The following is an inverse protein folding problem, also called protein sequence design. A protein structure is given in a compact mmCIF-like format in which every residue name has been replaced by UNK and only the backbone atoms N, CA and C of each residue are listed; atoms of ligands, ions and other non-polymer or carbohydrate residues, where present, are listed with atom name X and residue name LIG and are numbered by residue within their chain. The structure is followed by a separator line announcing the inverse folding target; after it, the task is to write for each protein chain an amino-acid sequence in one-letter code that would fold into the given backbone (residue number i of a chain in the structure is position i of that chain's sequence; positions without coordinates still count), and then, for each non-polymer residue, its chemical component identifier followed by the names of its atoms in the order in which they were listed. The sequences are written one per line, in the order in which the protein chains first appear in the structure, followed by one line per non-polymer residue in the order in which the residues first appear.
data_IF_597615356524
#
_entry.id   IF_597615356524
#
_cell.length_a   1.000
_cell.length_b   1.000
_cell.length_c   1.000
_cell.angle_alpha   90.00
_cell.angle_beta   90.00
_cell.angle_gamma   90.00
#
_symmetry.space_group_name_H-M   'P 1'
#
loop_
_entity.id
_entity.type
_entity.pdbx_description
1 polymer ?
2 non-polymer ?
3 non-polymer ?
4 non-polymer ?
5 water ?
#
# COMPACT_ATOMS: atom_id res chain seq x y z
N UNK A 1 9.62 18.69 -12.43
CA UNK A 1 10.23 19.22 -11.18
C UNK A 1 9.44 18.69 -9.98
N UNK A 2 10.13 18.06 -9.04
CA UNK A 2 9.44 17.49 -7.89
C UNK A 2 9.87 18.07 -6.55
N UNK A 3 10.94 18.86 -6.55
CA UNK A 3 11.44 19.45 -5.32
C UNK A 3 10.45 20.30 -4.52
N UNK A 4 9.69 21.15 -5.20
CA UNK A 4 8.74 21.99 -4.48
C UNK A 4 7.56 21.17 -3.96
N UNK A 5 7.16 20.15 -4.72
CA UNK A 5 6.06 19.28 -4.32
C UNK A 5 6.48 18.55 -3.05
N UNK A 6 7.72 18.07 -3.02
CA UNK A 6 8.24 17.37 -1.87
C UNK A 6 8.36 18.36 -0.71
N UNK A 7 8.73 19.60 -1.03
CA UNK A 7 8.87 20.63 -0.02
C UNK A 7 7.61 20.84 0.80
N UNK A 8 6.45 20.85 0.15
CA UNK A 8 5.21 21.03 0.89
C UNK A 8 4.98 19.84 1.82
N UNK A 9 5.29 18.63 1.34
CA UNK A 9 5.12 17.44 2.15
C UNK A 9 6.05 17.48 3.37
N UNK A 10 7.27 17.96 3.17
CA UNK A 10 8.24 18.06 4.27
C UNK A 10 7.74 19.01 5.35
N UNK A 11 7.18 20.14 4.92
CA UNK A 11 6.68 21.13 5.85
C UNK A 11 5.49 20.60 6.61
N UNK A 12 4.54 20.02 5.88
CA UNK A 12 3.34 19.45 6.50
C UNK A 12 3.74 18.36 7.49
N UNK A 13 4.70 17.52 7.11
CA UNK A 13 5.13 16.42 7.99
C UNK A 13 5.82 16.91 9.26
N UNK A 14 6.71 17.89 9.13
CA UNK A 14 7.42 18.41 10.29
C UNK A 14 6.44 19.01 11.30
N UNK A 15 5.45 19.74 10.80
CA UNK A 15 4.44 20.35 11.64
C UNK A 15 3.55 19.28 12.26
N UNK A 16 3.14 18.31 11.44
CA UNK A 16 2.31 17.21 11.91
C UNK A 16 2.95 16.46 13.08
N UNK A 17 4.25 16.18 12.96
CA UNK A 17 4.92 15.43 14.02
C UNK A 17 4.84 16.16 15.37
N UNK A 18 4.94 17.48 15.35
CA UNK A 18 4.85 18.25 16.58
C UNK A 18 3.43 18.36 17.12
N UNK A 19 2.46 18.15 16.24
CA UNK A 19 1.05 18.22 16.63
C UNK A 19 0.56 16.84 17.06
N UNK A 20 0.79 15.83 16.23
CA UNK A 20 0.37 14.47 16.56
C UNK A 20 1.05 13.95 17.81
N UNK A 21 2.30 14.34 18.03
CA UNK A 21 3.02 13.85 19.20
C UNK A 21 3.38 12.40 18.88
N UNK A 22 2.90 11.47 19.70
CA UNK A 22 3.17 10.05 19.47
C UNK A 22 1.97 9.35 18.81
N UNK A 23 0.96 10.14 18.44
CA UNK A 23 -0.24 9.60 17.79
C UNK A 23 0.01 9.34 16.31
N UNK A 24 -0.87 8.55 15.70
CA UNK A 24 -0.76 8.21 14.28
C UNK A 24 -1.96 8.69 13.46
N UNK A 25 -1.70 9.28 12.28
CA UNK A 25 -2.79 9.77 11.42
C UNK A 25 -3.40 8.59 10.65
N UNK A 26 -4.68 8.71 10.32
CA UNK A 26 -5.38 7.64 9.59
C UNK A 26 -6.04 8.25 8.35
N UNK A 27 -7.15 8.94 8.56
CA UNK A 27 -7.89 9.60 7.48
C UNK A 27 -8.50 10.86 8.05
N UNK A 28 -8.89 11.80 7.18
CA UNK A 28 -9.55 13.00 7.68
C UNK A 28 -11.04 12.65 7.59
N UNK A 29 -11.88 13.48 8.20
CA UNK A 29 -13.31 13.22 8.19
C UNK A 29 -14.08 14.52 8.04
N UNK A 30 -14.05 15.08 6.85
CA UNK A 30 -14.77 16.32 6.58
C UNK A 30 -13.99 17.60 6.85
N UNK A 31 -12.71 17.50 7.14
CA UNK A 31 -11.90 18.69 7.39
C UNK A 31 -10.46 18.45 6.97
N UNK A 32 -9.61 19.47 7.13
CA UNK A 32 -8.22 19.35 6.75
C UNK A 32 -7.38 18.84 7.93
N UNK A 33 -8.03 18.15 8.86
CA UNK A 33 -7.34 17.60 10.03
C UNK A 33 -7.47 16.08 10.04
N UNK A 34 -6.38 15.38 10.33
CA UNK A 34 -6.40 13.93 10.39
C UNK A 34 -7.03 13.42 11.68
N UNK A 35 -7.75 12.31 11.58
CA UNK A 35 -8.32 11.67 12.76
C UNK A 35 -7.13 10.82 13.21
N UNK A 36 -6.84 10.81 14.51
CA UNK A 36 -5.67 10.08 15.00
C UNK A 36 -5.98 8.88 15.89
N UNK A 37 -5.02 7.96 15.96
CA UNK A 37 -5.18 6.77 16.79
C UNK A 37 -3.86 6.45 17.51
N UNK A 38 -3.94 5.62 18.54
CA UNK A 38 -2.76 5.25 19.30
C UNK A 38 -2.14 3.94 18.83
N UNK A 39 -1.92 3.85 17.52
CA UNK A 39 -1.34 2.68 16.87
C UNK A 39 -2.26 1.47 17.04
N UNK A 40 -3.48 1.59 16.53
CA UNK A 40 -4.47 0.53 16.66
C UNK A 40 -5.17 0.15 15.36
N UNK A 41 -4.70 0.66 14.23
CA UNK A 41 -5.34 0.35 12.95
C UNK A 41 -4.40 -0.36 11.97
N UNK A 42 -4.75 -0.34 10.68
CA UNK A 42 -3.94 -1.02 9.66
C UNK A 42 -3.01 -0.05 8.92
N UNK A 43 -3.18 1.23 9.19
CA UNK A 43 -2.46 2.31 8.50
C UNK A 43 -1.31 2.99 9.24
N UNK A 44 -1.07 2.62 10.49
CA UNK A 44 -0.02 3.26 11.27
C UNK A 44 1.36 3.26 10.63
N UNK A 45 1.67 2.21 9.87
CA UNK A 45 2.97 2.14 9.23
C UNK A 45 3.22 3.21 8.19
N UNK A 46 2.16 3.71 7.56
CA UNK A 46 2.30 4.74 6.53
C UNK A 46 2.91 6.02 7.11
N UNK A 47 2.57 6.32 8.36
CA UNK A 47 3.10 7.51 9.03
C UNK A 47 4.61 7.30 9.21
N UNK A 48 4.99 6.11 9.68
CA UNK A 48 6.41 5.81 9.87
C UNK A 48 7.12 5.92 8.52
N UNK A 49 6.49 5.38 7.49
CA UNK A 49 7.07 5.42 6.15
C UNK A 49 7.31 6.83 5.66
N UNK A 50 6.34 7.70 5.90
CA UNK A 50 6.45 9.10 5.50
C UNK A 50 7.63 9.75 6.23
N UNK A 51 7.73 9.49 7.53
CA UNK A 51 8.83 10.05 8.32
C UNK A 51 10.18 9.57 7.80
N UNK A 52 10.28 8.28 7.48
CA UNK A 52 11.52 7.73 6.96
C UNK A 52 11.87 8.33 5.61
N UNK A 53 10.87 8.51 4.74
CA UNK A 53 11.11 9.10 3.43
C UNK A 53 11.60 10.53 3.57
N UNK A 54 10.97 11.28 4.48
CA UNK A 54 11.37 12.67 4.70
C UNK A 54 12.81 12.72 5.21
N UNK A 55 13.17 11.76 6.06
CA UNK A 55 14.53 11.70 6.60
C UNK A 55 15.52 11.39 5.47
N UNK A 56 15.19 10.42 4.63
CA UNK A 56 16.07 10.06 3.53
C UNK A 56 16.30 11.22 2.57
N UNK A 57 15.26 12.03 2.37
CA UNK A 57 15.37 13.16 1.45
C UNK A 57 16.18 14.32 2.04
N UNK A 58 15.97 14.61 3.31
CA UNK A 58 16.61 15.73 3.98
C UNK A 58 17.84 15.47 4.83
N UNK A 59 17.89 14.31 5.48
CA UNK A 59 18.99 14.02 6.37
C UNK A 59 18.72 14.73 7.69
N UNK A 60 17.53 15.33 7.79
CA UNK A 60 17.12 16.08 8.99
C UNK A 60 16.67 15.10 10.07
N UNK A 61 17.43 15.01 11.15
CA UNK A 61 17.10 14.09 12.23
C UNK A 61 15.77 14.27 12.95
N UNK A 62 15.09 15.40 12.76
CA UNK A 62 13.81 15.56 13.43
C UNK A 62 12.87 14.48 12.90
N UNK A 63 13.02 14.16 11.61
CA UNK A 63 12.19 13.13 10.98
C UNK A 63 12.61 11.73 11.45
N UNK A 64 13.91 11.49 11.48
CA UNK A 64 14.41 10.20 11.92
C UNK A 64 13.97 9.88 13.35
N UNK A 65 14.14 10.85 14.25
CA UNK A 65 13.77 10.62 15.63
C UNK A 65 12.28 10.35 15.78
N UNK A 66 11.46 11.00 14.97
CA UNK A 66 10.04 10.76 15.04
C UNK A 66 9.77 9.33 14.58
N UNK A 67 10.43 8.93 13.50
CA UNK A 67 10.26 7.59 12.97
C UNK A 67 10.66 6.55 14.01
N UNK A 68 11.80 6.77 14.65
CA UNK A 68 12.30 5.85 15.66
C UNK A 68 11.31 5.72 16.81
N UNK A 69 10.68 6.83 17.17
CA UNK A 69 9.69 6.79 18.25
C UNK A 69 8.49 5.93 17.83
N UNK A 70 8.09 6.00 16.56
CA UNK A 70 6.96 5.19 16.11
C UNK A 70 7.35 3.71 16.12
N UNK A 71 8.62 3.41 15.86
CA UNK A 71 9.08 2.02 15.85
C UNK A 71 8.98 1.46 17.27
N UNK A 72 9.29 2.28 18.25
CA UNK A 72 9.21 1.84 19.65
C UNK A 72 7.75 1.50 19.96
N UNK A 73 6.83 2.27 19.40
CA UNK A 73 5.40 2.03 19.60
C UNK A 73 5.01 0.70 18.95
N UNK A 74 5.60 0.41 17.79
CA UNK A 74 5.32 -0.84 17.10
C UNK A 74 5.89 -2.04 17.83
N UNK A 75 7.00 -1.85 18.54
CA UNK A 75 7.62 -2.93 19.31
C UNK A 75 6.65 -3.27 20.44
N UNK A 76 6.08 -2.24 21.04
CA UNK A 76 5.13 -2.40 22.14
C UNK A 76 3.85 -3.04 21.61
N UNK A 77 3.39 -2.58 20.44
CA UNK A 77 2.17 -3.13 19.85
C UNK A 77 2.27 -4.63 19.62
N UNK A 78 3.43 -5.08 19.14
CA UNK A 78 3.63 -6.50 18.88
C UNK A 78 3.73 -7.29 20.18
N UNK A 79 4.50 -6.79 21.14
CA UNK A 79 4.64 -7.47 22.42
C UNK A 79 3.29 -7.68 23.10
N UNK A 80 2.40 -6.70 22.97
CA UNK A 80 1.08 -6.79 23.58
C UNK A 80 0.07 -7.43 22.62
N UNK A 81 0.49 -7.64 21.38
CA UNK A 81 -0.37 -8.21 20.35
C UNK A 81 -1.70 -7.45 20.33
N UNK A 82 -1.62 -6.13 20.20
CA UNK A 82 -2.82 -5.30 20.17
C UNK A 82 -3.32 -5.13 18.73
N UNK A 83 -4.49 -5.70 18.46
CA UNK A 83 -5.11 -5.66 17.14
C UNK A 83 -4.12 -6.03 16.04
N UNK A 84 -3.63 -7.27 16.10
CA UNK A 84 -2.68 -7.76 15.10
C UNK A 84 -3.09 -9.13 14.57
N UNK A 85 -4.32 -9.55 14.83
CA UNK A 85 -4.78 -10.84 14.35
C UNK A 85 -5.48 -10.67 13.00
N UNK A 86 -4.69 -10.27 12.02
CA UNK A 86 -5.16 -10.04 10.66
C UNK A 86 -3.94 -9.99 9.75
N UNK A 87 -4.16 -9.80 8.46
CA UNK A 87 -3.06 -9.80 7.49
C UNK A 87 -2.26 -8.51 7.31
N UNK A 88 -2.74 -7.41 7.86
CA UNK A 88 -2.04 -6.14 7.63
C UNK A 88 -0.74 -5.89 8.38
N UNK A 89 -0.10 -6.96 8.82
CA UNK A 89 1.19 -6.86 9.51
C UNK A 89 2.24 -6.28 8.57
N UNK A 90 2.09 -6.56 7.27
CA UNK A 90 3.04 -6.05 6.29
C UNK A 90 2.97 -4.53 6.17
N UNK A 91 1.77 -4.00 5.93
CA UNK A 91 1.59 -2.56 5.81
C UNK A 91 2.14 -1.86 7.06
N UNK A 92 1.91 -2.47 8.21
CA UNK A 92 2.33 -1.90 9.49
C UNK A 92 3.83 -1.98 9.79
N UNK A 93 4.44 -3.13 9.54
CA UNK A 93 5.86 -3.30 9.85
C UNK A 93 6.88 -3.13 8.74
N UNK A 94 6.47 -3.25 7.48
CA UNK A 94 7.44 -3.06 6.40
C UNK A 94 7.86 -1.59 6.36
N UNK A 95 6.90 -0.70 6.55
CA UNK A 95 7.14 0.74 6.48
C UNK A 95 7.67 1.38 7.76
N UNK A 96 7.79 0.59 8.83
CA UNK A 96 8.29 1.12 10.09
C UNK A 96 9.58 0.43 10.52
N UNK A 97 9.48 -0.81 10.98
CA UNK A 97 10.63 -1.58 11.43
C UNK A 97 11.57 -1.97 10.27
N UNK A 98 11.02 -2.59 9.23
CA UNK A 98 11.85 -3.00 8.11
C UNK A 98 12.48 -1.75 7.50
N UNK A 99 11.70 -0.69 7.41
CA UNK A 99 12.18 0.57 6.85
C UNK A 99 13.42 1.06 7.58
N UNK A 100 13.41 0.99 8.91
CA UNK A 100 14.57 1.45 9.67
C UNK A 100 15.79 0.59 9.36
N UNK A 101 15.56 -0.71 9.16
CA UNK A 101 16.64 -1.63 8.83
C UNK A 101 17.21 -1.24 7.47
N UNK A 102 16.31 -0.93 6.54
CA UNK A 102 16.72 -0.53 5.20
C UNK A 102 17.48 0.80 5.24
N UNK A 103 16.97 1.74 6.02
CA UNK A 103 17.59 3.06 6.13
C UNK A 103 18.93 3.10 6.85
N UNK A 104 19.03 2.48 8.02
CA UNK A 104 20.27 2.54 8.78
C UNK A 104 20.79 1.24 9.38
N UNK A 105 20.30 0.11 8.92
CA UNK A 105 20.77 -1.18 9.42
C UNK A 105 20.67 -1.37 10.93
N UNK A 106 19.59 -0.89 11.53
CA UNK A 106 19.40 -1.06 12.97
C UNK A 106 19.01 -2.51 13.24
N UNK A 107 19.83 -3.23 14.00
CA UNK A 107 19.56 -4.63 14.30
C UNK A 107 18.27 -4.89 15.07
N UNK A 108 17.95 -4.02 16.02
CA UNK A 108 16.72 -4.21 16.80
C UNK A 108 15.49 -4.03 15.91
N UNK A 109 15.61 -3.16 14.91
CA UNK A 109 14.49 -2.93 13.99
C UNK A 109 14.31 -4.17 13.12
N UNK A 110 15.44 -4.76 12.70
CA UNK A 110 15.39 -5.97 11.87
C UNK A 110 14.72 -7.09 12.65
N UNK A 111 15.06 -7.21 13.94
CA UNK A 111 14.47 -8.25 14.78
C UNK A 111 12.97 -8.02 14.89
N UNK A 112 12.55 -6.78 15.06
CA UNK A 112 11.13 -6.46 15.18
C UNK A 112 10.39 -6.85 13.90
N UNK A 113 10.98 -6.54 12.75
CA UNK A 113 10.36 -6.86 11.47
C UNK A 113 10.24 -8.39 11.32
N UNK A 114 11.28 -9.10 11.73
CA UNK A 114 11.26 -10.56 11.63
C UNK A 114 10.23 -11.13 12.61
N UNK A 115 10.16 -10.57 13.82
CA UNK A 115 9.18 -11.03 14.80
C UNK A 115 7.79 -10.81 14.22
N UNK A 116 7.61 -9.70 13.51
CA UNK A 116 6.33 -9.36 12.91
C UNK A 116 6.00 -10.34 11.78
N UNK A 117 6.97 -10.61 10.92
CA UNK A 117 6.78 -11.54 9.81
C UNK A 117 6.35 -12.90 10.37
N UNK A 118 6.95 -13.29 11.47
CA UNK A 118 6.62 -14.56 12.12
C UNK A 118 5.16 -14.56 12.56
N UNK A 119 4.69 -13.42 13.07
CA UNK A 119 3.30 -13.30 13.50
C UNK A 119 2.36 -13.34 12.28
N UNK A 120 2.78 -12.73 11.18
CA UNK A 120 1.95 -12.72 9.98
C UNK A 120 1.79 -14.14 9.44
N UNK A 121 2.81 -14.97 9.64
CA UNK A 121 2.74 -16.35 9.16
C UNK A 121 1.64 -17.13 9.87
N UNK A 122 1.20 -16.63 11.01
CA UNK A 122 0.14 -17.30 11.76
C UNK A 122 -1.17 -17.21 10.99
N UNK A 123 -1.24 -16.29 10.03
CA UNK A 123 -2.46 -16.11 9.24
C UNK A 123 -2.58 -17.09 8.08
N UNK A 124 -1.53 -17.86 7.84
CA UNK A 124 -1.55 -18.85 6.77
C UNK A 124 -2.46 -20.01 7.14
N UNK A 125 -3.30 -20.42 6.19
CA UNK A 125 -4.23 -21.54 6.40
C UNK A 125 -3.84 -22.67 5.46
N UNK A 126 -3.05 -23.61 5.98
CA UNK A 126 -2.57 -24.74 5.21
C UNK A 126 -3.65 -25.49 4.42
N UNK A 127 -4.80 -25.72 5.05
CA UNK A 127 -5.89 -26.45 4.40
C UNK A 127 -6.51 -25.72 3.21
N UNK A 128 -6.43 -24.40 3.20
CA UNK A 128 -7.01 -23.61 2.11
C UNK A 128 -5.95 -22.99 1.19
N UNK A 129 -4.69 -23.06 1.61
CA UNK A 129 -3.61 -22.51 0.81
C UNK A 129 -3.67 -21.01 0.61
N UNK A 130 -4.08 -20.29 1.65
CA UNK A 130 -4.20 -18.83 1.58
C UNK A 130 -3.88 -18.17 2.91
N UNK A 131 -3.66 -16.87 2.86
CA UNK A 131 -3.42 -16.06 4.05
C UNK A 131 -4.80 -15.48 4.35
N UNK A 132 -5.32 -15.72 5.55
CA UNK A 132 -6.63 -15.21 5.94
C UNK A 132 -6.50 -13.72 6.23
N UNK A 133 -7.25 -12.90 5.52
CA UNK A 133 -7.19 -11.45 5.69
C UNK A 133 -7.78 -10.91 6.99
N UNK A 134 -9.05 -11.23 7.23
CA UNK A 134 -9.76 -10.70 8.39
C UNK A 134 -10.34 -11.68 9.38
N UNK A 135 -10.42 -11.23 10.63
CA UNK A 135 -11.01 -12.03 11.70
C UNK A 135 -10.14 -13.14 12.28
N UNK A 136 -10.59 -13.73 13.39
CA UNK A 136 -9.84 -14.82 14.02
C UNK A 136 -9.91 -16.06 13.15
N UNK A 137 -8.98 -16.99 13.36
CA UNK A 137 -8.98 -18.24 12.60
C UNK A 137 -10.34 -18.90 12.79
N UNK A 138 -10.91 -19.41 11.70
CA UNK A 138 -12.20 -20.07 11.80
C UNK A 138 -13.41 -19.15 11.75
N UNK A 139 -13.19 -17.85 11.64
CA UNK A 139 -14.30 -16.91 11.56
C UNK A 139 -15.29 -17.42 10.52
N UNK A 140 -16.57 -17.57 10.90
CA UNK A 140 -17.61 -18.05 10.00
C UNK A 140 -17.73 -17.31 8.67
N UNK A 141 -17.62 -15.99 8.72
CA UNK A 141 -17.73 -15.19 7.50
C UNK A 141 -16.43 -15.05 6.73
N UNK A 142 -15.35 -14.71 7.42
CA UNK A 142 -14.06 -14.48 6.76
C UNK A 142 -12.95 -15.51 6.97
N UNK A 143 -13.30 -16.68 7.51
CA UNK A 143 -12.30 -17.70 7.75
C UNK A 143 -11.50 -18.15 6.54
N UNK A 144 -12.09 -18.06 5.35
CA UNK A 144 -11.38 -18.47 4.15
C UNK A 144 -11.39 -17.38 3.09
N UNK A 145 -11.47 -16.14 3.54
CA UNK A 145 -11.52 -15.00 2.63
C UNK A 145 -10.20 -14.25 2.48
N UNK A 146 -9.84 -13.94 1.23
CA UNK A 146 -8.62 -13.20 0.94
C UNK A 146 -9.01 -11.88 0.26
N UNK A 147 -8.12 -10.90 0.27
CA UNK A 147 -8.42 -9.65 -0.40
C UNK A 147 -7.20 -9.25 -1.22
N UNK A 148 -7.43 -8.52 -2.31
CA UNK A 148 -6.34 -8.14 -3.17
C UNK A 148 -5.30 -7.25 -2.48
N UNK A 149 -5.74 -6.50 -1.47
CA UNK A 149 -4.84 -5.61 -0.72
C UNK A 149 -3.69 -6.40 -0.09
N UNK A 150 -3.96 -7.66 0.24
CA UNK A 150 -2.98 -8.53 0.88
C UNK A 150 -1.68 -8.71 0.10
N UNK A 151 -1.71 -8.45 -1.21
CA UNK A 151 -0.49 -8.58 -2.00
C UNK A 151 0.63 -7.70 -1.43
N UNK A 152 0.25 -6.58 -0.83
CA UNK A 152 1.23 -5.65 -0.26
C UNK A 152 1.73 -6.09 1.11
N UNK A 153 1.13 -7.15 1.66
CA UNK A 153 1.57 -7.65 2.95
C UNK A 153 2.57 -8.79 2.75
N UNK A 154 2.69 -9.26 1.52
CA UNK A 154 3.62 -10.34 1.20
C UNK A 154 5.10 -9.93 1.23
N UNK A 155 5.41 -8.68 0.86
CA UNK A 155 6.81 -8.26 0.88
C UNK A 155 7.50 -8.51 2.22
N UNK A 156 6.77 -8.27 3.32
CA UNK A 156 7.35 -8.49 4.65
C UNK A 156 7.81 -9.94 4.78
N UNK A 157 6.99 -10.87 4.31
CA UNK A 157 7.31 -12.29 4.38
C UNK A 157 8.46 -12.66 3.46
N UNK A 158 8.41 -12.18 2.21
CA UNK A 158 9.46 -12.48 1.25
C UNK A 158 10.79 -11.95 1.74
N UNK A 159 10.77 -10.76 2.33
CA UNK A 159 11.98 -10.16 2.88
C UNK A 159 12.49 -11.02 4.03
N UNK A 160 11.58 -11.45 4.91
CA UNK A 160 11.95 -12.27 6.05
C UNK A 160 12.60 -13.58 5.58
N UNK A 161 12.07 -14.14 4.49
CA UNK A 161 12.63 -15.36 3.98
C UNK A 161 14.05 -15.18 3.49
N UNK A 162 14.31 -14.06 2.83
CA UNK A 162 15.66 -13.81 2.32
C UNK A 162 16.61 -13.47 3.47
N UNK A 163 16.07 -12.96 4.57
CA UNK A 163 16.90 -12.62 5.73
C UNK A 163 17.24 -13.85 6.58
N UNK A 164 16.30 -14.78 6.68
CA UNK A 164 16.48 -15.98 7.49
C UNK A 164 16.90 -17.24 6.74
N UNK A 165 16.56 -17.31 5.46
CA UNK A 165 16.91 -18.49 4.69
C UNK A 165 15.86 -19.57 4.85
N UNK A 166 14.78 -19.24 5.55
CA UNK A 166 13.68 -20.18 5.78
C UNK A 166 12.79 -20.16 4.54
N UNK A 167 12.79 -21.25 3.76
CA UNK A 167 12.00 -21.35 2.54
C UNK A 167 10.47 -21.26 2.71
N UNK A 168 9.99 -21.44 3.93
CA UNK A 168 8.56 -21.38 4.19
C UNK A 168 7.96 -20.02 3.84
N UNK A 169 8.71 -18.95 4.13
CA UNK A 169 8.21 -17.60 3.83
C UNK A 169 7.87 -17.44 2.35
N UNK A 170 8.83 -17.75 1.49
CA UNK A 170 8.61 -17.62 0.05
C UNK A 170 7.52 -18.59 -0.44
N UNK A 171 7.50 -19.80 0.11
CA UNK A 171 6.51 -20.79 -0.30
C UNK A 171 5.09 -20.25 -0.09
N UNK A 172 4.80 -19.78 1.11
CA UNK A 172 3.49 -19.23 1.43
C UNK A 172 3.15 -17.97 0.64
N UNK A 173 4.11 -17.05 0.51
CA UNK A 173 3.86 -15.81 -0.23
C UNK A 173 3.58 -16.10 -1.71
N UNK A 174 4.39 -16.98 -2.29
CA UNK A 174 4.23 -17.35 -3.69
C UNK A 174 2.88 -18.01 -3.93
N UNK A 175 2.51 -18.94 -3.06
CA UNK A 175 1.23 -19.62 -3.19
C UNK A 175 0.07 -18.64 -3.11
N UNK A 176 0.13 -17.71 -2.16
CA UNK A 176 -0.93 -16.73 -2.01
C UNK A 176 -1.03 -15.80 -3.21
N UNK A 177 0.12 -15.34 -3.71
CA UNK A 177 0.15 -14.45 -4.85
C UNK A 177 -0.43 -15.12 -6.09
N UNK A 178 -0.05 -16.38 -6.31
CA UNK A 178 -0.55 -17.12 -7.47
C UNK A 178 -2.04 -17.39 -7.37
N UNK A 179 -2.51 -17.70 -6.16
CA UNK A 179 -3.93 -17.95 -5.96
C UNK A 179 -4.69 -16.64 -6.19
N UNK A 180 -4.08 -15.53 -5.80
CA UNK A 180 -4.70 -14.22 -5.99
C UNK A 180 -4.83 -13.91 -7.47
N UNK A 181 -3.80 -14.24 -8.23
CA UNK A 181 -3.80 -13.97 -9.67
C UNK A 181 -4.92 -14.76 -10.38
N UNK A 182 -5.09 -16.02 -9.99
CA UNK A 182 -6.11 -16.86 -10.61
C UNK A 182 -7.54 -16.47 -10.24
N UNK A 183 -7.80 -16.12 -8.98
CA UNK A 183 -9.15 -15.80 -8.56
C UNK A 183 -9.57 -14.37 -8.30
N UNK A 184 -8.63 -13.49 -7.96
CA UNK A 184 -8.98 -12.09 -7.70
C UNK A 184 -8.95 -11.25 -8.98
N UNK A 185 -8.16 -11.68 -9.96
CA UNK A 185 -8.07 -10.94 -11.22
C UNK A 185 -9.05 -11.51 -12.23
N UNK A 186 -9.76 -10.63 -12.93
CA UNK A 186 -10.76 -11.04 -13.90
C UNK A 186 -10.24 -11.15 -15.34
N UNK A 187 -11.02 -11.83 -16.18
CA UNK A 187 -10.64 -12.03 -17.57
C UNK A 187 -10.55 -10.78 -18.42
N UNK A 188 -11.14 -9.67 -17.97
CA UNK A 188 -11.07 -8.42 -18.73
C UNK A 188 -10.02 -7.51 -18.12
N UNK A 189 -9.20 -8.09 -17.24
CA UNK A 189 -8.12 -7.40 -16.56
C UNK A 189 -8.54 -6.48 -15.43
N UNK A 190 -9.80 -6.60 -15.02
CA UNK A 190 -10.31 -5.82 -13.89
C UNK A 190 -10.05 -6.73 -12.68
N UNK A 191 -10.61 -6.42 -11.52
CA UNK A 191 -10.37 -7.25 -10.36
C UNK A 191 -11.49 -7.22 -9.32
N UNK A 192 -11.57 -8.30 -8.55
CA UNK A 192 -12.51 -8.43 -7.45
C UNK A 192 -11.77 -7.81 -6.27
N UNK A 193 -12.50 -7.41 -5.24
CA UNK A 193 -11.85 -6.86 -4.06
C UNK A 193 -11.43 -8.05 -3.19
N UNK A 194 -12.37 -8.96 -2.92
CA UNK A 194 -12.07 -10.13 -2.09
C UNK A 194 -12.56 -11.42 -2.73
N UNK A 195 -12.11 -12.55 -2.18
CA UNK A 195 -12.52 -13.85 -2.70
C UNK A 195 -12.61 -14.84 -1.55
N UNK A 196 -13.67 -15.66 -1.58
CA UNK A 196 -13.92 -16.66 -0.53
C UNK A 196 -13.57 -18.08 -0.95
N UNK A 197 -12.88 -18.80 -0.06
CA UNK A 197 -12.52 -20.20 -0.31
C UNK A 197 -13.06 -21.03 0.83
N UNK A 198 -13.16 -22.34 0.61
CA UNK A 198 -13.64 -23.23 1.66
C UNK A 198 -12.45 -23.45 2.59
N UNK A 199 -12.58 -23.04 3.87
CA UNK A 199 -11.51 -23.18 4.85
C UNK A 199 -10.99 -24.61 5.00
N UNK A 200 -11.87 -25.58 4.74
CA UNK A 200 -11.52 -26.99 4.87
C UNK A 200 -10.65 -27.58 3.77
N UNK A 201 -10.82 -27.10 2.54
CA UNK A 201 -10.07 -27.66 1.43
C UNK A 201 -9.52 -26.66 0.41
N UNK A 202 -9.91 -25.40 0.52
CA UNK A 202 -9.42 -24.41 -0.41
C UNK A 202 -10.19 -24.30 -1.70
N UNK A 203 -11.36 -24.95 -1.78
CA UNK A 203 -12.16 -24.86 -2.99
C UNK A 203 -12.62 -23.42 -3.19
N UNK A 204 -12.63 -22.97 -4.43
CA UNK A 204 -13.06 -21.61 -4.76
C UNK A 204 -14.57 -21.47 -4.61
N UNK A 205 -15.01 -20.53 -3.78
CA UNK A 205 -16.44 -20.35 -3.58
C UNK A 205 -16.98 -19.19 -4.41
N UNK A 206 -16.46 -17.99 -4.21
CA UNK A 206 -16.94 -16.83 -4.95
C UNK A 206 -16.12 -15.57 -4.69
N UNK A 207 -16.31 -14.60 -5.57
CA UNK A 207 -15.64 -13.33 -5.42
C UNK A 207 -16.67 -12.41 -4.79
N UNK A 208 -16.20 -11.36 -4.13
CA UNK A 208 -17.13 -10.43 -3.49
C UNK A 208 -16.42 -9.15 -3.13
N UNK A 209 -17.15 -8.04 -3.08
CA UNK A 209 -16.53 -6.77 -2.75
C UNK A 209 -16.76 -6.41 -1.30
N UNK A 210 -16.07 -5.37 -0.85
CA UNK A 210 -16.25 -4.86 0.50
C UNK A 210 -16.28 -3.35 0.38
N UNK A 211 -15.30 -2.80 -0.34
CA UNK A 211 -15.22 -1.36 -0.51
C UNK A 211 -15.54 -0.87 -1.92
N UNK A 212 -15.85 -1.82 -2.82
CA UNK A 212 -16.21 -1.45 -4.18
C UNK A 212 -17.71 -1.24 -4.24
N UNK A 213 -18.23 -0.85 -5.41
CA UNK A 213 -19.66 -0.61 -5.54
C UNK A 213 -20.50 -1.90 -5.49
N UNK A 214 -20.04 -2.93 -6.19
CA UNK A 214 -20.73 -4.22 -6.20
C UNK A 214 -19.71 -5.35 -6.30
N UNK A 215 -20.17 -6.58 -6.07
CA UNK A 215 -19.28 -7.73 -6.13
C UNK A 215 -18.57 -7.81 -7.48
N UNK A 216 -19.25 -7.40 -8.54
CA UNK A 216 -18.65 -7.46 -9.86
C UNK A 216 -18.07 -6.17 -10.40
N UNK A 217 -17.98 -5.13 -9.56
CA UNK A 217 -17.43 -3.85 -10.00
C UNK A 217 -15.91 -3.82 -9.90
N UNK A 218 -15.34 -2.63 -10.10
CA UNK A 218 -13.90 -2.49 -10.02
C UNK A 218 -13.50 -1.33 -9.09
N UNK A 219 -13.26 -1.69 -7.83
CA UNK A 219 -12.83 -0.73 -6.81
C UNK A 219 -11.45 -0.27 -7.30
N UNK A 220 -11.29 1.04 -7.57
CA UNK A 220 -10.01 1.49 -8.11
C UNK A 220 -8.80 1.30 -7.21
N UNK A 221 -8.97 1.41 -5.88
CA UNK A 221 -7.81 1.20 -5.03
C UNK A 221 -7.45 -0.28 -5.06
N UNK A 222 -8.47 -1.13 -5.21
CA UNK A 222 -8.23 -2.56 -5.29
C UNK A 222 -7.43 -2.84 -6.54
N UNK A 223 -7.83 -2.21 -7.64
CA UNK A 223 -7.11 -2.39 -8.91
C UNK A 223 -5.67 -1.90 -8.69
N UNK A 224 -5.52 -0.81 -7.95
CA UNK A 224 -4.20 -0.24 -7.66
C UNK A 224 -3.34 -1.20 -6.83
N UNK A 225 -3.93 -1.81 -5.81
CA UNK A 225 -3.20 -2.77 -4.97
C UNK A 225 -2.68 -3.90 -5.87
N UNK A 226 -3.50 -4.27 -6.85
CA UNK A 226 -3.10 -5.33 -7.78
C UNK A 226 -1.91 -4.92 -8.61
N UNK A 227 -1.95 -3.70 -9.14
CA UNK A 227 -0.86 -3.20 -9.98
C UNK A 227 0.48 -3.17 -9.23
N UNK A 228 0.52 -2.51 -8.08
CA UNK A 228 1.76 -2.42 -7.33
C UNK A 228 2.08 -3.77 -6.66
N UNK A 229 1.06 -4.38 -6.07
CA UNK A 229 1.24 -5.66 -5.40
C UNK A 229 1.81 -6.76 -6.27
N UNK A 230 1.24 -6.96 -7.45
CA UNK A 230 1.76 -8.01 -8.32
C UNK A 230 3.18 -7.70 -8.80
N UNK A 231 3.48 -6.41 -8.97
CA UNK A 231 4.81 -6.00 -9.43
C UNK A 231 5.83 -6.26 -8.33
N UNK A 232 5.46 -5.99 -7.08
CA UNK A 232 6.38 -6.21 -5.98
C UNK A 232 6.64 -7.70 -5.81
N UNK A 233 5.59 -8.51 -5.96
CA UNK A 233 5.76 -9.95 -5.84
C UNK A 233 6.55 -10.51 -7.02
N UNK A 234 6.36 -9.90 -8.18
CA UNK A 234 7.10 -10.36 -9.36
C UNK A 234 8.58 -10.14 -9.16
N UNK A 235 8.95 -9.02 -8.54
CA UNK A 235 10.37 -8.74 -8.30
C UNK A 235 10.97 -9.79 -7.38
N UNK A 236 10.32 -10.04 -6.25
CA UNK A 236 10.80 -11.03 -5.29
C UNK A 236 10.87 -12.44 -5.83
N UNK A 237 9.84 -12.83 -6.58
CA UNK A 237 9.75 -14.19 -7.11
C UNK A 237 10.34 -14.43 -8.50
N UNK A 238 10.69 -13.35 -9.19
CA UNK A 238 11.23 -13.51 -10.53
C UNK A 238 10.18 -14.22 -11.37
N UNK A 239 8.92 -13.87 -11.12
CA UNK A 239 7.80 -14.48 -11.82
C UNK A 239 7.24 -13.57 -12.92
N UNK A 240 7.52 -13.93 -14.18
CA UNK A 240 7.06 -13.14 -15.31
C UNK A 240 5.55 -13.09 -15.47
N UNK A 241 4.86 -14.12 -14.99
CA UNK A 241 3.40 -14.14 -15.07
C UNK A 241 2.79 -13.08 -14.17
N UNK A 242 3.37 -12.90 -12.98
CA UNK A 242 2.85 -11.89 -12.07
C UNK A 242 3.12 -10.48 -12.63
N UNK A 243 4.26 -10.31 -13.28
CA UNK A 243 4.58 -9.00 -13.86
C UNK A 243 3.61 -8.72 -15.00
N UNK A 244 3.31 -9.75 -15.80
CA UNK A 244 2.38 -9.61 -16.91
C UNK A 244 1.01 -9.17 -16.38
N UNK A 245 0.59 -9.77 -15.28
CA UNK A 245 -0.70 -9.42 -14.69
C UNK A 245 -0.69 -7.97 -14.22
N UNK A 246 0.42 -7.55 -13.63
CA UNK A 246 0.54 -6.17 -13.16
C UNK A 246 0.37 -5.22 -14.34
N UNK A 247 1.00 -5.56 -15.46
CA UNK A 247 0.91 -4.73 -16.66
C UNK A 247 -0.50 -4.69 -17.22
N UNK A 248 -1.17 -5.85 -17.28
CA UNK A 248 -2.53 -5.91 -17.78
C UNK A 248 -3.45 -5.04 -16.92
N UNK A 249 -3.32 -5.19 -15.60
CA UNK A 249 -4.14 -4.42 -14.68
C UNK A 249 -3.83 -2.93 -14.81
N UNK A 250 -2.57 -2.61 -15.07
CA UNK A 250 -2.16 -1.22 -15.22
C UNK A 250 -2.79 -0.60 -16.46
N UNK A 251 -2.76 -1.32 -17.58
CA UNK A 251 -3.35 -0.80 -18.81
C UNK A 251 -4.85 -0.61 -18.64
N UNK A 252 -5.49 -1.53 -17.92
CA UNK A 252 -6.93 -1.45 -17.67
C UNK A 252 -7.24 -0.17 -16.89
N UNK A 253 -6.44 0.07 -15.87
CA UNK A 253 -6.57 1.25 -15.00
C UNK A 253 -6.38 2.53 -15.82
N UNK A 254 -5.25 2.60 -16.52
CA UNK A 254 -4.90 3.77 -17.30
C UNK A 254 -5.93 4.17 -18.36
N UNK A 255 -6.58 3.18 -18.96
CA UNK A 255 -7.57 3.47 -19.99
C UNK A 255 -8.84 4.07 -19.39
N UNK A 256 -8.96 4.05 -18.07
CA UNK A 256 -10.14 4.57 -17.41
C UNK A 256 -9.90 5.79 -16.52
N UNK A 257 -8.76 6.44 -16.72
CA UNK A 257 -8.41 7.65 -15.98
C UNK A 257 -9.16 8.83 -16.61
N UNK A 258 -9.90 9.61 -15.79
CA UNK A 258 -10.65 10.76 -16.31
C UNK A 258 -9.79 11.92 -16.80
N UNK A 259 -10.43 12.95 -17.32
CA UNK A 259 -9.71 14.10 -17.88
C UNK A 259 -8.71 14.78 -16.94
N UNK A 260 -9.04 14.91 -15.65
CA UNK A 260 -8.11 15.57 -14.75
C UNK A 260 -6.96 14.65 -14.28
N UNK A 261 -6.96 13.41 -14.76
CA UNK A 261 -5.90 12.48 -14.43
C UNK A 261 -5.94 11.71 -13.11
N UNK A 262 -7.03 11.85 -12.36
CA UNK A 262 -7.17 11.15 -11.10
C UNK A 262 -8.48 10.38 -11.11
N UNK A 263 -8.40 9.09 -10.81
CA UNK A 263 -9.57 8.21 -10.86
C UNK A 263 -10.68 8.42 -9.85
N UNK A 264 -11.85 7.89 -10.21
CA UNK A 264 -13.01 7.92 -9.36
C UNK A 264 -12.83 6.72 -8.42
N UNK A 265 -13.70 6.58 -7.43
CA UNK A 265 -13.55 5.48 -6.47
C UNK A 265 -13.81 4.08 -7.02
N UNK A 266 -14.59 3.99 -8.09
CA UNK A 266 -14.90 2.71 -8.73
C UNK A 266 -15.06 3.01 -10.22
N UNK A 267 -14.56 2.12 -11.07
CA UNK A 267 -14.66 2.34 -12.52
C UNK A 267 -16.05 2.07 -13.07
N UNK A 268 -16.87 1.36 -12.30
CA UNK A 268 -18.19 0.99 -12.77
C UNK A 268 -19.36 1.79 -12.21
N UNK A 269 -19.11 3.06 -11.92
CA UNK A 269 -20.14 3.98 -11.43
C UNK A 269 -20.04 5.16 -12.39
N UNK A 270 -21.01 6.09 -12.35
CA UNK A 270 -20.92 7.24 -13.27
C UNK A 270 -19.56 7.92 -13.16
N UNK A 271 -18.84 7.99 -14.27
CA UNK A 271 -17.53 8.62 -14.28
C UNK A 271 -17.69 10.11 -14.53
N UNK A 272 -18.34 10.79 -13.58
CA UNK A 272 -18.60 12.22 -13.66
C UNK A 272 -18.29 12.87 -12.32
N UNK A 273 -17.98 14.17 -12.31
CA UNK A 273 -17.65 14.95 -11.11
C UNK A 273 -18.50 14.71 -9.86
N UNK A 274 -19.75 14.28 -10.06
CA UNK A 274 -20.65 14.02 -8.94
C UNK A 274 -20.25 12.77 -8.16
N UNK A 275 -19.40 11.94 -8.75
CA UNK A 275 -18.94 10.72 -8.09
C UNK A 275 -17.67 10.99 -7.31
N UNK A 276 -17.53 10.34 -6.16
CA UNK A 276 -16.34 10.53 -5.35
C UNK A 276 -15.11 10.02 -6.06
N UNK A 277 -13.97 10.61 -5.74
CA UNK A 277 -12.70 10.22 -6.35
C UNK A 277 -11.97 9.36 -5.32
N UNK A 278 -10.78 8.93 -5.71
CA UNK A 278 -9.89 8.23 -4.80
C UNK A 278 -8.48 8.54 -5.26
N UNK A 279 -7.99 9.69 -4.82
CA UNK A 279 -6.64 10.11 -5.16
C UNK A 279 -5.61 9.08 -4.69
N UNK A 280 -5.94 8.34 -3.64
CA UNK A 280 -5.00 7.34 -3.13
C UNK A 280 -4.77 6.21 -4.13
N UNK A 281 -5.81 5.87 -4.89
CA UNK A 281 -5.67 4.81 -5.89
C UNK A 281 -4.69 5.25 -6.97
N UNK A 282 -4.77 6.52 -7.35
CA UNK A 282 -3.86 7.06 -8.36
C UNK A 282 -2.43 7.12 -7.83
N UNK A 283 -2.28 7.47 -6.54
CA UNK A 283 -0.95 7.56 -5.94
C UNK A 283 -0.31 6.16 -5.91
N UNK A 284 -1.08 5.17 -5.50
CA UNK A 284 -0.58 3.80 -5.44
C UNK A 284 -0.16 3.34 -6.84
N UNK A 285 -1.00 3.62 -7.82
CA UNK A 285 -0.71 3.23 -9.19
C UNK A 285 0.56 3.90 -9.73
N UNK A 286 0.78 5.16 -9.38
CA UNK A 286 1.97 5.85 -9.84
C UNK A 286 3.21 5.07 -9.39
N UNK A 287 3.20 4.60 -8.15
CA UNK A 287 4.32 3.82 -7.62
C UNK A 287 4.39 2.49 -8.35
N UNK A 288 3.24 1.88 -8.59
CA UNK A 288 3.21 0.60 -9.28
C UNK A 288 3.75 0.68 -10.69
N UNK A 289 3.39 1.76 -11.39
CA UNK A 289 3.85 1.96 -12.76
C UNK A 289 5.37 2.06 -12.80
N UNK A 290 5.95 2.77 -11.83
CA UNK A 290 7.40 2.92 -11.77
C UNK A 290 8.06 1.60 -11.43
N UNK A 291 7.43 0.83 -10.55
CA UNK A 291 7.96 -0.48 -10.16
C UNK A 291 7.98 -1.39 -11.39
N UNK A 292 6.87 -1.41 -12.12
CA UNK A 292 6.78 -2.23 -13.33
C UNK A 292 7.92 -1.85 -14.29
N UNK A 293 8.04 -0.55 -14.56
CA UNK A 293 9.07 -0.06 -15.47
C UNK A 293 10.47 -0.49 -15.05
N UNK A 294 10.74 -0.46 -13.74
CA UNK A 294 12.07 -0.84 -13.24
C UNK A 294 12.39 -2.31 -13.49
N UNK A 295 11.39 -3.10 -13.83
CA UNK A 295 11.60 -4.53 -14.10
C UNK A 295 11.61 -4.85 -15.59
N UNK A 296 11.41 -3.84 -16.42
CA UNK A 296 11.40 -4.04 -17.87
C UNK A 296 12.74 -3.68 -18.47
N UNK A 297 13.08 -4.35 -19.56
CA UNK A 297 14.35 -4.10 -20.24
C UNK A 297 14.30 -2.73 -20.90
N UNK A 298 15.44 -2.05 -20.94
CA UNK A 298 15.56 -0.73 -21.53
C UNK A 298 15.09 -0.70 -22.98
N UNK A 299 15.25 -1.82 -23.68
CA UNK A 299 14.85 -1.91 -25.09
C UNK A 299 13.34 -2.03 -25.29
N UNK A 300 12.61 -2.24 -24.21
CA UNK A 300 11.15 -2.35 -24.29
C UNK A 300 10.54 -0.96 -24.38
N UNK A 301 9.93 -0.64 -25.53
CA UNK A 301 9.32 0.69 -25.73
C UNK A 301 8.23 1.04 -24.71
N UNK A 302 7.59 0.03 -24.14
CA UNK A 302 6.54 0.30 -23.17
C UNK A 302 7.11 0.75 -21.82
N UNK A 303 8.40 0.52 -21.60
CA UNK A 303 9.03 0.93 -20.35
C UNK A 303 8.90 2.44 -20.14
N UNK A 304 9.34 3.21 -21.13
CA UNK A 304 9.27 4.66 -21.03
C UNK A 304 7.80 5.11 -20.94
N UNK A 305 6.91 4.36 -21.58
CA UNK A 305 5.50 4.72 -21.54
C UNK A 305 4.96 4.57 -20.12
N UNK A 306 5.42 3.56 -19.40
CA UNK A 306 4.98 3.35 -18.02
C UNK A 306 5.55 4.44 -17.14
N UNK A 307 6.81 4.80 -17.38
CA UNK A 307 7.46 5.85 -16.60
C UNK A 307 6.73 7.18 -16.82
N UNK A 308 6.43 7.50 -18.07
CA UNK A 308 5.74 8.74 -18.38
C UNK A 308 4.32 8.76 -17.81
N UNK A 309 3.67 7.59 -17.81
CA UNK A 309 2.31 7.51 -17.27
C UNK A 309 2.39 7.82 -15.78
N UNK A 310 3.47 7.37 -15.14
CA UNK A 310 3.67 7.62 -13.71
C UNK A 310 3.89 9.12 -13.46
N UNK A 311 4.76 9.73 -14.26
CA UNK A 311 5.03 11.16 -14.10
C UNK A 311 3.76 11.96 -14.31
N UNK A 312 2.96 11.55 -15.30
CA UNK A 312 1.71 12.24 -15.61
C UNK A 312 0.73 12.14 -14.45
N UNK A 313 0.71 10.99 -13.78
CA UNK A 313 -0.19 10.77 -12.65
C UNK A 313 0.23 11.66 -11.47
N UNK A 314 1.53 11.67 -11.18
CA UNK A 314 2.04 12.47 -10.07
C UNK A 314 1.78 13.95 -10.36
N UNK A 315 1.97 14.35 -11.61
CA UNK A 315 1.74 15.74 -12.00
C UNK A 315 0.27 16.08 -11.79
N UNK A 316 -0.62 15.18 -12.19
CA UNK A 316 -2.06 15.41 -12.02
C UNK A 316 -2.41 15.56 -10.54
N UNK A 317 -1.75 14.78 -9.70
CA UNK A 317 -1.99 14.84 -8.26
C UNK A 317 -1.46 16.15 -7.68
N UNK A 318 -0.22 16.49 -8.04
CA UNK A 318 0.43 17.71 -7.56
C UNK A 318 -0.36 18.96 -7.95
N UNK A 319 -0.75 19.04 -9.23
CA UNK A 319 -1.47 20.21 -9.72
C UNK A 319 -2.93 20.33 -9.33
N UNK A 320 -3.65 19.21 -9.26
CA UNK A 320 -5.06 19.31 -8.92
C UNK A 320 -5.52 18.81 -7.58
N UNK A 321 -4.67 18.09 -6.85
CA UNK A 321 -5.07 17.52 -5.57
C UNK A 321 -4.16 17.79 -4.37
N UNK A 322 -2.92 18.23 -4.63
CA UNK A 322 -1.96 18.45 -3.56
C UNK A 322 -2.18 19.69 -2.70
N UNK A 323 -1.98 19.52 -1.40
CA UNK A 323 -2.14 20.59 -0.44
C UNK A 323 -0.80 21.34 -0.30
N UNK A 324 -0.87 22.66 -0.21
CA UNK A 324 0.32 23.47 -0.04
C UNK A 324 0.48 23.53 1.49
N UNK A 325 1.70 23.67 1.98
CA UNK A 325 1.89 23.77 3.44
C UNK A 325 1.50 25.18 3.85
N UNK A 326 0.23 25.35 4.21
CA UNK A 326 -0.30 26.64 4.61
C UNK A 326 -0.32 26.80 6.13
N UNK A 327 0.38 25.90 6.83
CA UNK A 327 0.42 25.96 8.28
C UNK A 327 -0.78 25.31 8.96
N UNK A 328 -1.74 24.84 8.18
CA UNK A 328 -2.93 24.20 8.75
C UNK A 328 -3.21 22.80 8.19
N UNK A 329 -3.18 22.68 6.86
CA UNK A 329 -3.43 21.40 6.21
C UNK A 329 -2.55 20.30 6.78
N UNK A 330 -3.12 19.13 7.02
CA UNK A 330 -2.35 18.01 7.57
C UNK A 330 -2.12 16.87 6.59
N UNK A 331 -2.68 16.99 5.39
CA UNK A 331 -2.54 15.96 4.38
C UNK A 331 -1.83 16.43 3.12
N UNK A 332 -1.25 15.50 2.37
CA UNK A 332 -0.53 15.83 1.14
C UNK A 332 -1.46 15.99 -0.05
N UNK A 333 -2.42 15.08 -0.18
CA UNK A 333 -3.36 15.14 -1.30
C UNK A 333 -4.80 15.01 -0.85
N UNK A 334 -5.67 15.76 -1.51
CA UNK A 334 -7.09 15.76 -1.19
C UNK A 334 -7.84 14.69 -1.99
N UNK A 335 -9.10 14.53 -1.61
CA UNK A 335 -10.05 13.63 -2.27
C UNK A 335 -9.76 12.14 -2.33
N UNK A 336 -9.25 11.58 -1.24
CA UNK A 336 -9.05 10.15 -1.20
C UNK A 336 -10.40 9.67 -0.69
N UNK A 337 -10.64 8.37 -0.71
CA UNK A 337 -11.91 7.83 -0.20
C UNK A 337 -11.64 6.49 0.47
N UNK A 338 -12.15 6.33 1.69
CA UNK A 338 -11.92 5.10 2.44
C UNK A 338 -12.94 4.00 2.15
N UNK A 339 -14.21 4.28 2.42
CA UNK A 339 -15.27 3.31 2.18
C UNK A 339 -16.52 4.08 1.78
N UNK A 340 -16.63 4.36 0.48
CA UNK A 340 -17.74 5.13 -0.06
C UNK A 340 -19.15 4.65 0.30
N UNK A 341 -19.46 3.40 0.02
CA UNK A 341 -20.80 2.89 0.33
C UNK A 341 -21.07 2.90 1.83
N UNK A 342 -20.01 2.85 2.62
CA UNK A 342 -20.17 2.87 4.07
C UNK A 342 -20.23 4.29 4.58
N UNK A 343 -20.05 5.25 3.67
CA UNK A 343 -20.08 6.66 4.05
C UNK A 343 -18.91 7.02 4.95
N UNK A 344 -17.81 6.29 4.82
CA UNK A 344 -16.63 6.54 5.65
C UNK A 344 -15.54 7.32 4.90
N UNK A 345 -15.35 8.58 5.30
CA UNK A 345 -14.36 9.48 4.70
C UNK A 345 -14.22 9.31 3.19
N UNK A 346 -15.28 9.64 2.44
CA UNK A 346 -15.33 9.53 0.97
C UNK A 346 -14.66 10.65 0.18
N UNK A 347 -14.23 11.70 0.86
CA UNK A 347 -13.62 12.85 0.19
C UNK A 347 -12.66 13.41 1.22
N UNK A 348 -11.61 12.66 1.50
CA UNK A 348 -10.67 13.04 2.55
C UNK A 348 -9.23 12.64 2.33
N UNK A 349 -8.40 13.03 3.29
CA UNK A 349 -7.00 12.66 3.27
C UNK A 349 -7.00 11.18 3.67
N UNK A 350 -6.04 10.43 3.16
CA UNK A 350 -5.87 9.04 3.57
C UNK A 350 -4.37 8.98 3.75
N UNK A 351 -3.92 8.46 4.89
CA UNK A 351 -2.48 8.42 5.13
C UNK A 351 -1.76 7.51 4.13
N UNK A 352 -2.45 6.52 3.58
CA UNK A 352 -1.79 5.66 2.60
C UNK A 352 -1.63 6.44 1.28
N UNK A 353 -2.63 7.23 0.92
CA UNK A 353 -2.52 8.03 -0.29
C UNK A 353 -1.33 8.97 -0.16
N UNK A 354 -1.20 9.55 1.03
CA UNK A 354 -0.10 10.47 1.30
C UNK A 354 1.24 9.73 1.20
N UNK A 355 1.33 8.54 1.77
CA UNK A 355 2.57 7.79 1.70
C UNK A 355 2.98 7.46 0.26
N UNK A 356 2.06 6.91 -0.51
CA UNK A 356 2.39 6.54 -1.88
C UNK A 356 2.69 7.74 -2.77
N UNK A 357 2.03 8.86 -2.48
CA UNK A 357 2.27 10.10 -3.23
C UNK A 357 3.73 10.50 -2.99
N UNK A 358 4.15 10.47 -1.74
CA UNK A 358 5.53 10.83 -1.39
C UNK A 358 6.52 9.79 -1.90
N UNK A 359 6.16 8.51 -1.88
CA UNK A 359 7.07 7.49 -2.37
C UNK A 359 7.30 7.70 -3.86
N UNK A 360 6.25 8.09 -4.58
CA UNK A 360 6.36 8.33 -6.01
C UNK A 360 7.30 9.52 -6.26
N UNK A 361 7.15 10.57 -5.46
CA UNK A 361 8.00 11.74 -5.60
C UNK A 361 9.47 11.39 -5.31
N UNK A 362 9.69 10.58 -4.28
CA UNK A 362 11.05 10.18 -3.92
C UNK A 362 11.67 9.26 -4.98
N UNK A 363 10.83 8.42 -5.59
CA UNK A 363 11.31 7.52 -6.64
C UNK A 363 11.74 8.39 -7.82
N UNK A 364 10.89 9.33 -8.20
CA UNK A 364 11.17 10.21 -9.34
C UNK A 364 12.32 11.17 -9.12
N UNK A 365 12.41 11.74 -7.92
CA UNK A 365 13.46 12.70 -7.63
C UNK A 365 14.80 12.14 -7.16
N UNK A 366 14.78 11.05 -6.38
CA UNK A 366 16.00 10.48 -5.85
C UNK A 366 16.25 9.00 -6.14
N UNK A 367 15.28 8.33 -6.74
CA UNK A 367 15.44 6.92 -7.00
C UNK A 367 15.23 6.10 -5.74
N UNK A 368 14.64 6.72 -4.72
CA UNK A 368 14.35 6.05 -3.44
C UNK A 368 13.06 5.24 -3.66
N UNK A 369 13.18 3.93 -3.53
CA UNK A 369 12.06 3.02 -3.78
C UNK A 369 11.17 2.57 -2.62
N UNK A 370 11.20 3.27 -1.50
CA UNK A 370 10.35 2.85 -0.42
C UNK A 370 10.93 1.73 0.41
N UNK A 371 10.06 1.03 1.14
CA UNK A 371 10.51 -0.02 2.03
C UNK A 371 9.92 -1.41 1.84
N UNK A 372 9.64 -1.76 0.59
CA UNK A 372 9.07 -3.07 0.28
C UNK A 372 10.16 -4.12 0.08
N UNK A 373 11.36 -3.65 -0.24
CA UNK A 373 12.52 -4.52 -0.46
C UNK A 373 13.82 -3.75 -0.27
N UNK A 374 14.91 -4.48 -0.04
CA UNK A 374 16.23 -3.88 0.15
C UNK A 374 16.65 -3.10 -1.09
N UNK A 375 17.31 -1.96 -0.88
CA UNK A 375 17.77 -1.14 -1.99
C UNK A 375 18.81 -1.91 -2.80
N UNK A 376 18.64 -1.94 -4.11
CA UNK A 376 19.59 -2.65 -4.96
C UNK A 376 19.18 -4.08 -5.27
N UNK A 377 18.01 -4.49 -4.79
CA UNK A 377 17.53 -5.85 -5.05
C UNK A 377 16.57 -5.82 -6.24
X LIG B 1 -5.99 -2.01 2.63
X LIG B 1 -7.33 -1.57 3.10
X LIG B 1 -7.86 -0.39 2.29
X LIG B 1 -7.22 -0.12 1.19
X LIG B 1 -8.82 0.27 2.65
X LIG C 1 -9.45 19.14 -8.10
X LIG C 1 -9.76 18.47 -6.83
X LIG C 1 -9.39 19.31 -5.63
X LIG C 1 -9.38 18.69 -4.48
X LIG C 1 -9.12 20.49 -5.72
X LIG D 1 13.85 19.78 6.79
X LIG D 1 13.06 20.89 6.22
X LIG D 1 11.73 21.08 6.92
X LIG D 1 10.89 21.90 6.34
X LIG D 1 11.45 20.52 7.96
X LIG E 1 12.82 6.82 -12.65
X LIG E 1 12.32 5.74 -13.51
X LIG E 1 12.63 4.37 -12.96
X LIG E 1 11.60 3.63 -12.64
X LIG E 1 13.77 3.97 -12.80
X LIG F 1 -9.74 -3.19 5.07
X LIG F 1 -10.28 -1.83 6.06
X LIG F 1 -11.54 -2.51 6.55
X LIG F 1 -11.25 -3.05 7.46
X LIG F 1 -12.68 -1.61 6.64
X LIG F 1 -13.70 -2.41 7.07
X LIG F 1 -13.15 -0.99 5.47
X LIG F 1 -13.64 0.36 6.40
X LIG G 1 -13.71 -6.47 11.30
X LIG G 1 -12.94 -7.28 9.92
X LIG G 1 -13.22 -6.16 8.95
X LIG G 1 -12.23 -5.84 8.60
X LIG G 1 -14.22 -6.52 7.99
X LIG G 1 -13.80 -5.98 6.80
X LIG G 1 -15.53 -6.04 8.17
X LIG G 1 -16.13 -7.64 8.00
X LIG H 1 19.63 8.20 5.57
X LIG H 1 20.65 9.31 5.51
X LIG H 1 21.40 9.09 4.29
X LIG H 1 20.01 10.64 5.48
X LIG H 1 21.64 9.27 6.71
X LIG H 1 23.14 9.31 6.40
X LIG H 1 23.49 10.49 5.72
X LIG H 1 23.95 9.27 7.69
#
# INVERSE_FOLDING_TARGET
MWQQAIGDALGITARNLKKFGDRFPHVSDGSNKYVLNDNTDWTDGFWSGILWLCYEYTGDEQYREGAVRTVASFRERLDRFENLDHHDIGFLYSLSAKAQWIVEKDESARKLALDAADVLMRRWRADAGIIQAWGPKGDPENGGRIIIDCLLNLPLLLWAGEQTGDPEYRRVAEAHALKSRRFLVRGDDSSYHTFYFDPENGNAIRGGTHQGNTDGSTWTRGQAWGIYGFALNSRYLGNADLLETAKRMARHFLARVPEDGVVYWDFEVPQEPSSYRDSSASAITACGLLEIASQLDESDPERQRFIDAAKTTVTALRDGYAERDDGEAEGFIRRGSYHVRGGISPDDYTIWGDYYYLEALLRLERGVTGYWYERGR
GLY N CA C O OXT
GLY N CA C O OXT
GLY N CA C O OXT
GLY N CA C O OXT
DTT S1 C1 C2 O2 C3 O3 C4 S4
DTT S1 C1 C2 O2 C3 O3 C4 S4
MPD C1 C2 O2 CM C3 C4 O4 C5
#
